data_IF_853228945441
#
_entry.id   IF_853228945441
#
_cell.length_a   1.000
_cell.length_b   1.000
_cell.length_c   1.000
_cell.angle_alpha   90.00
_cell.angle_beta   90.00
_cell.angle_gamma   90.00
#
_symmetry.space_group_name_H-M   'P 1'
#
loop_
_entity.id
_entity.type
_entity.pdbx_description
1 polymer ?
#
# COMPACT_ATOMS: atom_id res chain seq x y z
N UNK A 1 -10.60 -16.10 23.32
CA UNK A 1 -11.47 -16.16 22.30
C UNK A 1 -10.78 -15.59 20.80
N UNK A 2 -10.06 -16.24 20.17
CA UNK A 2 -9.57 -17.50 19.93
C UNK A 2 -8.31 -17.67 18.90
N UNK A 3 -7.36 -18.87 19.13
CA UNK A 3 -6.40 -18.46 18.35
C UNK A 3 -6.74 -17.96 16.70
N UNK A 4 -6.23 -16.73 16.04
CA UNK A 4 -6.41 -16.73 14.66
C UNK A 4 -4.55 -16.62 14.09
N UNK A 5 -3.52 -17.44 14.67
CA UNK A 5 -1.89 -17.27 14.41
C UNK A 5 -1.52 -18.27 14.44
N UNK A 6 -0.69 -19.09 14.05
CA UNK A 6 -0.35 -20.27 13.38
C UNK A 6 -0.87 -21.31 13.03
N UNK A 7 -1.21 -21.24 11.67
CA UNK A 7 -1.33 -22.28 10.36
C UNK A 7 -0.75 -21.63 9.04
N UNK A 8 0.34 -21.75 8.91
CA UNK A 8 0.71 -21.42 7.76
C UNK A 8 1.70 -22.21 7.18
N UNK A 9 1.94 -22.93 5.99
CA UNK A 9 2.40 -24.52 5.75
C UNK A 9 3.86 -24.52 4.76
N UNK A 10 4.63 -23.30 5.64
CA UNK A 10 5.98 -23.08 4.99
C UNK A 10 6.94 -23.41 5.47
N UNK A 11 7.78 -24.39 6.14
CA UNK A 11 8.76 -24.49 6.88
C UNK A 11 10.17 -24.23 6.18
N UNK A 12 11.09 -23.68 6.68
CA UNK A 12 12.18 -23.28 6.10
C UNK A 12 12.63 -24.50 5.22
N UNK A 13 13.26 -24.32 3.59
CA UNK A 13 13.92 -25.34 3.18
C UNK A 13 15.20 -25.33 3.64
N UNK A 14 15.04 -26.58 4.08
CA UNK A 14 16.04 -28.00 4.61
C UNK A 14 17.73 -27.22 4.03
N UNK A 15 18.47 -26.65 5.11
CA UNK A 15 19.27 -26.48 4.47
C UNK A 15 20.45 -26.93 3.87
N UNK A 16 20.37 -28.40 3.62
CA UNK A 16 20.89 -29.62 2.91
C UNK A 16 20.70 -29.31 1.83
N UNK A 17 19.58 -28.35 1.08
CA UNK A 17 20.14 -27.75 -0.73
C UNK A 17 20.73 -26.74 -0.81
N UNK A 18 21.76 -26.54 0.26
CA UNK A 18 22.63 -25.47 -0.43
C UNK A 18 23.75 -26.22 -1.47
N UNK A 19 23.39 -25.83 -2.71
CA UNK A 19 24.15 -26.40 -3.70
C UNK A 19 25.78 -25.83 -3.22
N UNK A 20 26.70 -26.25 -3.02
CA UNK A 20 28.43 -26.08 -2.76
C UNK A 20 29.17 -24.89 -3.32
N UNK A 21 29.18 -23.92 -3.11
CA UNK A 21 29.99 -22.58 -3.56
C UNK A 21 31.04 -23.11 -5.09
N UNK A 22 30.91 -22.25 -5.86
CA UNK A 22 32.17 -22.81 -6.52
C UNK A 22 32.38 -21.25 -7.16
N UNK A 23 33.59 -20.83 -6.83
CA UNK A 23 34.64 -19.99 -7.35
C UNK A 23 34.68 -19.88 -8.79
N UNK A 24 34.46 -18.28 -9.15
CA UNK A 24 34.27 -17.86 -10.90
C UNK A 24 35.25 -16.70 -10.55
N UNK A 25 36.19 -16.88 -10.31
CA UNK A 25 37.57 -16.19 -10.76
C UNK A 25 38.47 -16.86 -11.74
N UNK A 26 38.80 -16.17 -13.13
CA UNK A 26 39.73 -16.77 -14.00
C UNK A 26 38.87 -17.24 -15.11
N UNK A 27 39.05 -16.84 -16.96
CA UNK A 27 39.41 -17.29 -17.68
C UNK A 27 37.52 -17.93 -18.20
N UNK A 28 37.11 -17.20 -19.16
CA UNK A 28 37.24 -17.32 -20.63
C UNK A 28 36.50 -16.08 -21.80
N UNK A 29 37.46 -16.19 -22.74
CA UNK A 29 37.01 -14.99 -24.20
C UNK A 29 35.42 -15.00 -24.49
N UNK A 30 35.40 -13.89 -24.94
CA UNK A 30 34.17 -13.88 -25.76
C UNK A 30 34.71 -14.53 -27.36
N UNK A 31 33.44 -14.69 -28.04
CA UNK A 31 33.96 -14.57 -29.31
C UNK A 31 32.57 -14.05 -29.61
N UNK A 32 32.49 -13.05 -30.88
CA UNK A 32 31.18 -12.09 -31.30
C UNK A 32 31.02 -12.62 -32.26
N UNK A 33 29.99 -13.45 -33.13
CA UNK A 33 29.13 -13.41 -34.00
C UNK A 33 28.19 -12.45 -34.62
N UNK A 34 27.66 -12.00 -35.88
CA UNK A 34 26.60 -11.47 -35.96
C UNK A 34 25.45 -12.32 -36.64
N UNK A 35 24.47 -11.91 -36.78
CA UNK A 35 23.29 -12.13 -38.02
C UNK A 35 22.17 -11.24 -37.66
N UNK A 36 21.82 -10.03 -37.69
CA UNK A 36 20.24 -9.57 -38.89
C UNK A 36 19.75 -10.11 -39.00
N UNK A 37 18.41 -9.25 -38.72
CA UNK A 37 17.44 -9.59 -39.53
C UNK A 37 16.43 -7.91 -39.22
N UNK A 38 16.44 -6.67 -40.33
CA UNK A 38 16.11 -5.80 -40.19
C UNK A 38 14.08 -5.12 -40.64
N UNK A 39 13.78 -4.18 -39.40
CA UNK A 39 12.85 -3.49 -39.94
C UNK A 39 11.95 -3.73 -41.22
N UNK A 40 10.43 -3.12 -41.14
CA UNK A 40 10.49 -1.34 -41.55
C UNK A 40 9.46 -0.97 -40.65
N UNK A 41 10.42 0.21 -39.98
CA UNK A 41 9.32 1.87 -39.46
C UNK A 41 9.12 2.60 -40.85
N UNK A 42 7.36 3.32 -40.56
CA UNK A 42 7.18 4.15 -42.10
C UNK A 42 7.23 5.57 -41.15
N UNK A 43 8.24 6.80 -41.49
CA UNK A 43 8.55 8.03 -41.06
C UNK A 43 7.24 8.44 -42.00
N UNK A 44 6.82 9.83 -40.89
CA UNK A 44 7.01 10.64 -42.01
C UNK A 44 5.92 11.95 -41.35
N UNK A 45 6.14 13.27 -41.13
CA UNK A 45 7.43 13.89 -41.82
C UNK A 45 6.73 16.23 -40.74
N UNK A 46 8.02 16.58 -40.23
CA UNK A 46 7.89 17.92 -39.87
C UNK A 46 8.49 18.93 -41.15
N UNK A 47 8.11 19.83 -41.42
CA UNK A 47 9.06 21.15 -41.05
C UNK A 47 8.08 22.61 -40.79
N UNK A 48 8.67 23.97 -40.42
CA UNK A 48 9.78 24.51 -39.48
C UNK A 48 9.76 25.62 -38.85
N UNK A 49 10.80 25.52 -38.40
CA UNK A 49 11.00 27.21 -37.66
C UNK A 49 10.36 27.84 -36.66
N UNK A 50 10.70 27.89 -35.80
CA UNK A 50 11.73 29.41 -35.41
C UNK A 50 12.08 29.17 -33.71
N UNK A 51 13.61 29.89 -33.17
CA UNK A 51 14.08 30.20 -31.86
C UNK A 51 13.18 31.29 -31.29
N UNK A 52 13.52 30.87 -29.92
CA UNK A 52 13.83 31.71 -28.82
C UNK A 52 13.51 30.94 -27.51
N UNK A 53 14.75 31.32 -26.50
CA UNK A 53 14.83 31.91 -25.20
C UNK A 53 13.94 30.82 -23.90
N UNK A 54 14.26 30.38 -22.86
CA UNK A 54 14.13 29.96 -22.19
C UNK A 54 13.08 30.47 -20.91
N UNK A 55 12.12 29.90 -20.08
CA UNK A 55 11.86 30.00 -19.09
C UNK A 55 11.58 29.04 -18.34
N UNK A 56 12.07 28.62 -17.15
CA UNK A 56 11.14 27.47 -16.31
C UNK A 56 9.41 27.24 -16.81
N UNK A 57 8.77 25.77 -16.57
CA UNK A 57 7.46 25.54 -16.85
C UNK A 57 7.10 24.90 -15.11
N UNK A 58 6.22 25.45 -14.51
CA UNK A 58 5.61 24.31 -14.12
C UNK A 58 4.70 23.77 -14.28
N UNK A 59 4.02 22.60 -13.81
CA UNK A 59 2.93 21.75 -14.52
C UNK A 59 1.77 22.83 -14.27
N UNK A 60 1.06 22.25 -15.41
CA UNK A 60 -0.98 23.11 -15.48
C UNK A 60 -2.13 22.02 -15.00
N UNK A 61 -1.80 21.93 -13.50
CA UNK A 61 -2.64 21.82 -13.03
C UNK A 61 -3.26 22.84 -12.09
N UNK A 62 -4.78 23.32 -11.80
CA UNK A 62 -5.47 24.15 -11.63
C UNK A 62 -4.95 26.14 -11.97
N UNK A 63 -5.70 26.41 -12.70
CA UNK A 63 -6.34 27.54 -12.29
C UNK A 63 -7.48 27.85 -12.68
N UNK A 64 -8.32 28.42 -11.33
CA UNK A 64 -9.36 28.82 -11.23
C UNK A 64 -9.44 30.25 -12.32
N UNK A 65 -10.53 30.05 -13.13
CA UNK A 65 -11.08 31.36 -13.63
C UNK A 65 -12.33 32.09 -13.16
N UNK A 66 -12.54 33.33 -13.49
CA UNK A 66 -13.51 34.23 -12.59
C UNK A 66 -14.54 34.07 -12.87
N UNK A 67 -15.63 33.95 -11.59
CA UNK A 67 -17.36 33.51 -12.26
C UNK A 67 -17.47 34.99 -12.77
N UNK A 68 -18.49 34.78 -14.13
CA UNK A 68 -19.45 35.39 -14.77
C UNK A 68 -20.71 34.78 -15.22
N UNK A 69 -21.70 34.78 -14.93
CA UNK A 69 -23.12 35.24 -15.44
C UNK A 69 -23.41 34.15 -15.83
N UNK A 70 -24.19 33.01 -14.90
CA UNK A 70 -24.47 31.28 -15.34
C UNK A 70 -26.23 31.85 -14.99
N UNK A 71 -26.93 32.99 -14.57
CA UNK A 71 -28.10 32.91 -14.29
C UNK A 71 -29.14 32.79 -15.90
N UNK A 72 -28.46 33.20 -16.67
CA UNK A 72 -29.63 33.33 -17.74
C UNK A 72 -29.24 32.57 -18.59
N UNK A 73 -27.78 31.87 -19.09
CA UNK A 73 -27.48 30.83 -20.22
C UNK A 73 -27.89 29.36 -19.57
N UNK A 74 -27.87 29.21 -18.43
CA UNK A 74 -28.17 27.94 -17.87
C UNK A 74 -29.76 27.32 -17.93
N UNK A 75 -30.92 28.40 -17.57
CA UNK A 75 -31.95 27.89 -17.84
C UNK A 75 -32.19 27.79 -18.99
N UNK A 76 -32.13 28.14 -20.47
CA UNK A 76 -32.44 27.99 -21.91
C UNK A 76 -31.59 27.01 -22.06
N UNK A 77 -30.85 26.25 -21.41
CA UNK A 77 -29.96 25.34 -22.22
C UNK A 77 -30.34 23.91 -21.39
N UNK A 78 -30.85 24.05 -20.15
CA UNK A 78 -31.83 23.22 -19.28
C UNK A 78 -33.08 22.78 -20.45
N UNK A 79 -33.72 23.48 -20.27
CA UNK A 79 -34.92 23.58 -21.73
C UNK A 79 -34.44 22.32 -22.89
N UNK A 80 -33.09 22.89 -23.29
CA UNK A 80 -33.37 22.30 -24.69
C UNK A 80 -32.65 21.15 -24.48
N UNK A 81 -31.92 20.53 -23.67
CA UNK A 81 -31.65 19.08 -22.95
C UNK A 81 -32.94 17.98 -22.38
N UNK A 82 -34.39 18.94 -21.89
CA UNK A 82 -35.69 17.75 -21.78
C UNK A 82 -35.91 17.12 -22.94
N UNK A 83 -35.67 16.96 -24.12
CA UNK A 83 -35.60 15.49 -24.68
C UNK A 83 -34.26 14.57 -24.48
N UNK A 84 -33.95 15.06 -23.19
CA UNK A 84 -32.35 14.34 -22.75
C UNK A 84 -32.67 13.30 -21.49
N UNK A 85 -33.93 13.68 -20.97
CA UNK A 85 -33.77 12.96 -19.67
C UNK A 85 -34.38 11.20 -19.81
N UNK A 86 -33.05 10.61 -19.13
CA UNK A 86 -32.82 8.95 -19.58
C UNK A 86 -33.60 8.68 -18.15
N UNK A 87 -34.84 7.75 -18.66
CA UNK A 87 -35.46 7.12 -18.00
C UNK A 87 -35.07 6.60 -17.16
N UNK A 88 -35.48 6.31 -16.00
CA UNK A 88 -34.88 5.92 -14.92
C UNK A 88 -33.31 6.18 -14.08
N UNK A 89 -33.08 6.86 -15.00
CA UNK A 89 -31.28 7.21 -14.45
C UNK A 89 -31.55 8.34 -13.08
N UNK A 90 -30.73 7.75 -12.11
CA UNK A 90 -30.78 7.80 -10.79
C UNK A 90 -29.14 8.59 -10.67
N UNK A 91 -29.19 9.32 -9.67
CA UNK A 91 -27.66 10.47 -9.43
C UNK A 91 -27.65 10.32 -7.95
N UNK A 92 -26.74 9.88 -7.45
CA UNK A 92 -26.62 10.61 -5.90
C UNK A 92 -25.22 11.22 -5.63
N UNK A 93 -25.86 12.43 -4.66
CA UNK A 93 -24.27 13.21 -4.36
C UNK A 93 -24.27 12.52 -2.96
N UNK A 94 -22.30 13.23 -3.39
CA UNK A 94 -22.23 12.38 -2.05
C UNK A 94 -21.25 14.23 -1.41
N UNK A 95 -21.02 14.39 -0.10
CA UNK A 95 -20.43 15.71 0.27
C UNK A 95 -19.72 15.19 1.94
N UNK A 96 -18.44 15.26 0.82
CA UNK A 96 -17.30 14.33 2.35
C UNK A 96 -16.61 16.22 3.12
N UNK A 97 -16.51 15.84 3.93
CA UNK A 97 -15.48 16.90 4.63
C UNK A 97 -14.51 16.62 4.89
N UNK A 98 -13.13 17.18 4.40
CA UNK A 98 -12.02 16.49 4.25
C UNK A 98 -11.57 17.46 5.31
N UNK A 99 -11.63 18.09 6.31
CA UNK A 99 -11.07 18.84 7.47
C UNK A 99 -11.04 20.09 7.61
N UNK A 100 -9.88 20.96 8.26
CA UNK A 100 -9.57 22.57 8.31
C UNK A 100 -7.83 22.52 7.71
N UNK A 101 -7.98 23.50 6.88
CA UNK A 101 -6.93 23.33 6.21
C UNK A 101 -6.24 25.01 6.27
N UNK A 102 -5.28 25.36 6.83
CA UNK A 102 -4.03 26.91 6.70
C UNK A 102 -4.39 27.18 5.29
N UNK A 103 -3.55 28.43 5.18
CA UNK A 103 -3.56 29.14 4.27
C UNK A 103 -2.11 28.14 3.16
N UNK A 104 -1.28 27.50 4.33
CA UNK A 104 0.01 26.41 3.22
C UNK A 104 -0.80 25.05 2.63
N UNK A 105 -2.24 25.04 2.92
CA UNK A 105 -2.73 23.73 2.09
C UNK A 105 -2.53 22.80 3.42
N UNK A 106 -2.34 22.54 4.38
CA UNK A 106 -1.66 21.71 5.86
C UNK A 106 -3.23 21.33 6.12
N UNK A 107 -3.54 20.48 6.64
CA UNK A 107 -4.81 19.58 7.11
C UNK A 107 -4.46 19.77 8.55
N UNK A 108 -5.43 20.91 9.47
CA UNK A 108 -5.03 20.86 10.44
C UNK A 108 -6.02 20.30 11.60
N UNK A 109 -7.38 19.44 11.22
CA UNK A 109 -7.76 18.48 11.93
C UNK A 109 -8.59 18.34 10.63
N UNK A 110 -9.29 17.09 11.40
CA UNK A 110 -10.43 15.97 10.59
C UNK A 110 -12.01 16.39 11.49
N UNK A 111 -11.97 16.51 12.49
CA UNK A 111 -12.99 16.49 13.33
C UNK A 111 -14.25 17.33 13.06
N UNK A 112 -14.96 17.06 13.06
CA UNK A 112 -16.68 18.03 12.57
C UNK A 112 -17.22 18.71 13.93
N UNK A 113 -16.63 17.89 14.74
CA UNK A 113 -17.11 18.61 16.44
C UNK A 113 -16.51 19.67 17.14
N UNK A 114 -15.39 20.05 16.67
CA UNK A 114 -14.68 21.15 16.54
C UNK A 114 -15.71 22.33 16.16
N UNK A 115 -16.60 23.05 16.45
CA UNK A 115 -17.57 23.76 15.65
C UNK A 115 -17.01 25.00 16.09
N UNK A 116 -15.99 25.17 16.59
CA UNK A 116 -15.12 26.46 16.67
C UNK A 116 -14.45 26.93 15.20
N UNK A 117 -14.64 27.81 14.50
CA UNK A 117 -14.10 28.72 13.74
C UNK A 117 -12.57 28.79 14.54
N UNK A 118 -11.42 27.72 13.31
CA UNK A 118 -9.71 28.10 13.81
C UNK A 118 -9.40 29.32 13.39
N UNK A 119 -8.62 30.10 13.91
CA UNK A 119 -8.44 31.34 13.34
C UNK A 119 -7.44 31.21 12.00
N UNK A 120 -7.73 31.74 10.98
CA UNK A 120 -7.02 31.55 9.46
C UNK A 120 -6.79 30.11 9.22
N UNK A 121 -8.24 29.53 8.95
CA UNK A 121 -8.23 28.18 8.27
C UNK A 121 -9.42 28.01 7.35
N UNK A 122 -9.34 27.14 6.38
CA UNK A 122 -10.74 26.71 5.85
C UNK A 122 -11.10 25.78 6.05
N UNK A 123 -12.67 25.70 6.01
CA UNK A 123 -12.99 23.89 5.70
C UNK A 123 -12.80 23.47 4.31
N UNK A 124 -12.45 22.32 4.31
CA UNK A 124 -12.03 21.62 2.49
C UNK A 124 -13.79 20.72 2.61
N UNK A 125 -14.60 20.49 1.58
CA UNK A 125 -15.22 19.76 1.06
C UNK A 125 -15.24 19.44 -0.45
N UNK A 126 -15.28 17.65 -0.75
CA UNK A 126 -15.17 17.21 -1.95
C UNK A 126 -16.58 16.73 -1.87
N UNK A 127 -17.17 17.02 -3.23
CA UNK A 127 -18.42 16.78 -3.62
C UNK A 127 -18.04 15.96 -4.59
N UNK A 128 -18.91 14.41 -4.53
CA UNK A 128 -19.12 13.40 -5.61
C UNK A 128 -20.73 13.60 -6.29
N UNK A 129 -20.40 13.07 -7.29
CA UNK A 129 -22.09 12.53 -8.31
C UNK A 129 -21.68 11.61 -8.82
N UNK A 130 -22.64 10.35 -8.44
CA UNK A 130 -22.80 9.31 -8.53
C UNK A 130 -23.47 8.57 -9.58
N UNK A 131 -22.89 7.55 -10.60
CA UNK A 131 -24.08 7.23 -11.62
C UNK A 131 -23.66 5.69 -11.46
N UNK A 132 -24.13 5.14 -10.55
CA UNK A 132 -24.31 3.58 -10.25
C UNK A 132 -22.58 3.31 -10.00
N UNK A 133 -21.72 2.44 -10.09
CA UNK A 133 -20.59 2.25 -9.77
C UNK A 133 -19.74 3.52 -10.07
N UNK A 134 -19.80 4.51 -11.05
CA UNK A 134 -18.70 5.50 -11.64
C UNK A 134 -19.24 6.75 -10.87
N UNK A 135 -17.94 7.79 -10.61
CA UNK A 135 -18.32 8.74 -10.85
C UNK A 135 -18.45 10.11 -11.83
N UNK A 136 -19.38 10.63 -11.83
CA UNK A 136 -19.36 11.00 -13.24
C UNK A 136 -19.07 12.83 -13.14
N UNK A 137 -18.70 13.10 -11.63
CA UNK A 137 -18.05 13.80 -11.22
C UNK A 137 -17.25 14.31 -9.71
N UNK A 138 -15.88 14.78 -9.57
CA UNK A 138 -15.62 14.79 -8.06
C UNK A 138 -15.03 16.53 -8.68
N UNK A 139 -15.17 17.27 -7.21
CA UNK A 139 -14.35 18.54 -7.42
C UNK A 139 -14.59 18.82 -5.65
N UNK A 140 -13.39 19.33 -5.28
CA UNK A 140 -12.81 19.59 -4.18
C UNK A 140 -12.75 21.22 -4.14
N UNK A 141 -13.76 22.09 -2.82
CA UNK A 141 -14.13 23.03 -2.35
C UNK A 141 -13.50 23.33 -1.39
N UNK A 142 -12.66 24.44 -1.32
CA UNK A 142 -12.10 25.26 0.17
C UNK A 142 -12.80 26.07 0.54
N UNK A 143 -13.28 26.47 1.66
CA UNK A 143 -14.35 27.12 2.20
C UNK A 143 -16.05 26.57 3.12
N UNK A 144 -16.98 28.00 3.59
CA UNK A 144 -17.54 27.21 3.68
C UNK A 144 -18.74 26.32 2.92
N UNK A 145 -19.32 25.21 2.81
CA UNK A 145 -20.29 24.49 2.21
C UNK A 145 -21.82 25.46 1.97
N UNK A 146 -22.32 25.97 0.94
CA UNK A 146 -23.02 26.66 0.29
C UNK A 146 -23.91 26.28 -0.52
N UNK A 147 -25.40 27.05 -0.76
CA UNK A 147 -26.22 26.37 -1.80
C UNK A 147 -25.76 26.58 -3.20
N UNK A 148 -25.01 27.88 -3.37
CA UNK A 148 -24.24 28.29 -4.43
C UNK A 148 -23.11 27.12 -5.38
N UNK A 149 -22.27 26.73 -4.28
CA UNK A 149 -21.85 25.51 -4.20
C UNK A 149 -22.00 24.25 -4.92
N UNK A 150 -23.26 23.85 -3.99
CA UNK A 150 -23.90 22.53 -4.43
C UNK A 150 -24.48 22.45 -5.69
N UNK A 151 -24.99 23.84 -5.92
CA UNK A 151 -25.95 24.53 -7.34
C UNK A 151 -25.03 24.10 -8.58
N UNK A 152 -23.79 25.00 -8.17
CA UNK A 152 -22.96 25.15 -9.22
C UNK A 152 -22.11 23.69 -9.20
N UNK A 153 -22.36 22.85 -8.56
CA UNK A 153 -21.75 21.37 -8.69
C UNK A 153 -22.48 20.60 -9.04
N UNK A 154 -23.64 20.53 -9.17
CA UNK A 154 -25.09 19.77 -9.99
C UNK A 154 -24.90 20.36 -11.69
N UNK A 155 -24.89 21.59 -11.44
CA UNK A 155 -24.81 22.31 -12.84
C UNK A 155 -23.29 21.89 -13.84
N UNK A 156 -21.83 21.52 -12.78
CA UNK A 156 -20.93 20.73 -13.59
C UNK A 156 -21.24 19.04 -14.01
N UNK A 157 -21.96 18.79 -13.08
CA UNK A 157 -22.25 17.34 -13.13
C UNK A 157 -23.06 17.23 -14.61
N UNK A 158 -24.46 18.06 -15.22
CA UNK A 158 -24.43 18.08 -15.64
C UNK A 158 -24.09 18.69 -17.24
N UNK A 159 -23.14 19.71 -17.18
CA UNK A 159 -22.86 19.99 -18.20
C UNK A 159 -21.67 19.97 -18.78
N UNK A 160 -20.48 19.28 -17.69
CA UNK A 160 -19.28 19.33 -17.93
C UNK A 160 -18.83 18.17 -17.10
N UNK A 161 -19.07 16.71 -17.14
CA UNK A 161 -19.07 15.62 -16.56
C UNK A 161 -17.64 14.96 -16.84
N UNK A 162 -17.12 14.68 -16.01
CA UNK A 162 -15.82 13.85 -16.47
C UNK A 162 -16.04 12.76 -17.30
N UNK A 163 -14.87 12.88 -18.00
CA UNK A 163 -15.27 10.74 -19.08
C UNK A 163 -14.82 10.25 -18.54
N UNK A 164 -15.87 8.69 -19.38
CA UNK A 164 -16.53 8.58 -19.99
C UNK A 164 -17.82 9.23 -20.93
N UNK A 165 -18.55 10.20 -19.35
CA UNK A 165 -19.77 10.73 -19.36
C UNK A 165 -20.24 11.98 -20.05
N UNK A 166 -21.77 11.97 -20.67
CA UNK A 166 -21.54 13.16 -21.69
C UNK A 166 -22.86 14.23 -21.16
N UNK A 167 -23.07 15.42 -21.14
CA UNK A 167 -24.15 16.08 -21.10
C UNK A 167 -25.23 16.01 -20.92
N UNK A 168 -26.18 15.54 -19.75
CA UNK A 168 -27.32 14.92 -19.77
C UNK A 168 -27.99 15.05 -19.05
N UNK A 169 -29.36 15.32 -18.73
CA UNK A 169 -30.29 15.27 -17.44
C UNK A 169 -30.66 14.12 -16.81
N UNK A 170 -30.53 13.83 -15.88
CA UNK A 170 -30.73 12.52 -14.82
C UNK A 170 -32.59 12.59 -14.81
N UNK A 171 -33.32 11.76 -14.73
CA UNK A 171 -34.51 11.40 -14.10
C UNK A 171 -34.52 11.67 -12.75
N UNK A 172 -33.19 11.38 -11.99
CA UNK A 172 -33.96 11.73 -10.12
C UNK A 172 -32.34 11.62 -9.91
N UNK A 173 -32.29 12.74 -8.90
CA UNK A 173 -31.07 13.08 -7.98
C UNK A 173 -31.52 12.95 -6.54
N UNK A 174 -30.57 12.79 -5.49
CA UNK A 174 -30.63 11.86 -4.48
C UNK A 174 -29.21 12.98 -3.64
N UNK A 175 -29.92 14.13 -3.09
CA UNK A 175 -28.76 14.81 -1.77
C UNK A 175 -28.22 13.84 -0.55
N UNK A 176 -27.32 14.16 0.35
CA UNK A 176 -27.02 13.78 1.93
C UNK A 176 -27.65 15.11 2.27
N UNK A 177 -28.07 14.42 3.74
CA UNK A 177 -28.41 15.06 4.60
C UNK A 177 -27.68 16.19 4.91
N UNK A 178 -26.42 16.09 4.81
CA UNK A 178 -25.60 17.46 4.68
C UNK A 178 -26.22 19.01 3.59
N UNK A 179 -27.05 18.86 2.78
CA UNK A 179 -28.02 19.97 2.13
C UNK A 179 -29.22 20.16 3.03
N UNK A 180 -29.86 19.64 3.55
CA UNK A 180 -30.87 20.17 4.19
C UNK A 180 -31.01 21.02 4.48
N UNK A 181 -29.70 21.90 5.09
CA UNK A 181 -30.30 23.63 5.10
C UNK A 181 -30.09 24.16 4.24
N UNK A 182 -29.81 24.05 3.38
CA UNK A 182 -29.55 24.72 1.83
C UNK A 182 -31.62 23.97 0.92
N UNK A 183 -32.23 23.32 1.92
CA UNK A 183 -33.45 22.82 0.72
C UNK A 183 -34.33 24.18 0.01
N UNK A 184 -34.20 25.36 0.71
CA UNK A 184 -35.06 25.93 -0.29
C UNK A 184 -34.35 26.80 -1.30
N UNK A 185 -33.57 26.89 -1.54
CA UNK A 185 -32.71 27.26 -2.53
C UNK A 185 -32.76 26.44 -3.87
N UNK A 186 -32.40 24.89 -3.24
CA UNK A 186 -32.31 23.69 -4.43
C UNK A 186 -33.77 23.83 -4.62
N UNK A 187 -34.70 23.68 -4.06
CA UNK A 187 -36.08 23.69 -4.68
C UNK A 187 -36.73 24.92 -5.57
N UNK A 188 -35.71 25.96 -5.25
CA UNK A 188 -35.93 27.46 -6.34
C UNK A 188 -35.21 26.66 -7.48
N UNK A 189 -34.17 26.27 -7.17
CA UNK A 189 -33.45 26.36 -8.69
C UNK A 189 -34.24 24.88 -9.67
N UNK A 190 -34.19 23.33 -8.49
CA UNK A 190 -34.60 22.53 -9.34
C UNK A 190 -36.09 22.67 -10.10
N UNK A 191 -37.10 23.74 -9.37
CA UNK A 191 -38.27 24.01 -9.86
C UNK A 191 -38.39 24.40 -11.11
N UNK A 192 -37.00 24.76 -11.94
CA UNK A 192 -36.62 24.87 -13.90
C UNK A 192 -36.37 24.09 -14.23
N UNK A 193 -36.53 22.34 -13.27
CA UNK A 193 -36.16 21.34 -14.62
C UNK A 193 -37.40 20.74 -15.06
N UNK A 194 -37.18 20.18 -16.32
CA UNK A 194 -38.41 19.50 -17.43
C UNK A 194 -39.17 18.50 -16.54
N UNK A 195 -40.11 18.28 -16.37
CA UNK A 195 -40.81 16.90 -15.99
C UNK A 195 -39.96 15.57 -17.30
N UNK A 196 -40.15 14.59 -16.77
CA UNK A 196 -39.81 14.09 -15.30
C UNK A 196 -38.78 13.75 -14.12
N UNK A 197 -38.33 14.87 -14.10
CA UNK A 197 -37.34 15.40 -12.64
C UNK A 197 -37.72 15.08 -11.46
N UNK A 198 -37.46 14.32 -10.61
CA UNK A 198 -37.32 14.39 -9.15
C UNK A 198 -35.95 14.74 -8.37
N UNK A 199 -35.97 15.01 -7.68
CA UNK A 199 -34.94 15.10 -6.80
C UNK A 199 -35.05 15.35 -4.81
N UNK A 200 -34.67 14.96 -4.76
CA UNK A 200 -35.11 14.75 -3.19
C UNK A 200 -33.75 14.33 -2.10
N UNK A 201 -34.02 14.95 -0.81
CA UNK A 201 -32.79 15.27 -0.04
C UNK A 201 -32.98 13.70 1.11
N UNK A 202 -31.89 12.69 1.25
CA UNK A 202 -32.35 11.47 2.34
C UNK A 202 -32.86 12.25 3.45
N UNK A 203 -33.76 10.99 4.07
CA UNK A 203 -34.31 11.07 5.20
C UNK A 203 -33.37 10.76 6.37
N UNK A 204 -33.26 11.68 7.36
CA UNK A 204 -32.55 11.07 8.88
C UNK A 204 -33.40 9.80 9.08
N UNK A 205 -33.04 8.87 9.31
CA UNK A 205 -33.64 7.38 9.73
C UNK A 205 -34.62 7.18 8.70
N UNK A 206 -34.26 6.40 7.39
CA UNK A 206 -33.74 4.59 8.34
C UNK A 206 -32.57 4.69 7.27
N UNK A 207 -31.22 3.61 7.54
CA UNK A 207 -30.32 3.50 7.50
C UNK A 207 -30.50 2.48 6.43
N UNK A 208 -31.04 2.61 4.81
CA UNK A 208 -30.72 1.92 3.95
C UNK A 208 -29.20 1.69 3.36
N UNK A 209 -28.74 0.98 4.21
CA UNK A 209 -27.25 0.12 4.01
C UNK A 209 -27.22 -0.65 2.65
N UNK A 210 -27.07 0.07 1.79
CA UNK A 210 -26.55 -0.94 0.96
C UNK A 210 -24.80 -0.40 0.49
N UNK A 211 -24.54 0.47 1.14
CA UNK A 211 -22.91 -0.32 1.82
C UNK A 211 -23.16 -1.43 3.30
N UNK A 212 -22.03 -2.18 2.57
CA UNK A 212 -21.84 -2.99 3.94
C UNK A 212 -21.15 -2.20 4.81
N UNK A 213 -22.14 -2.38 6.14
CA UNK A 213 -20.99 -2.13 7.52
C UNK A 213 -19.56 -1.78 7.28
N UNK A 214 -18.88 -0.84 7.75
CA UNK A 214 -17.85 -1.01 7.51
C UNK A 214 -16.74 -2.14 7.93
N UNK A 215 -17.28 -2.86 9.05
CA UNK A 215 -16.66 -4.48 9.50
C UNK A 215 -17.07 -5.24 8.31
N UNK A 216 -18.08 -4.76 7.75
CA UNK A 216 -18.29 -6.39 6.10
C UNK A 216 -17.02 -5.76 5.31
N UNK A 217 -17.40 -4.54 4.66
CA UNK A 217 -16.59 -4.16 3.86
C UNK A 217 -14.75 -4.56 4.54
N UNK A 218 -14.45 -4.33 5.49
CA UNK A 218 -13.11 -4.45 6.03
C UNK A 218 -13.41 -5.93 6.15
N UNK A 219 -14.18 -6.95 6.34
CA UNK A 219 -13.59 -8.26 6.25
C UNK A 219 -14.08 -9.07 4.86
N UNK A 220 -14.87 -8.32 3.99
CA UNK A 220 -14.99 -8.85 2.70
C UNK A 220 -13.34 -8.04 1.74
N UNK A 221 -12.83 -6.89 2.11
CA UNK A 221 -11.68 -6.55 1.77
C UNK A 221 -10.33 -7.87 2.35
N UNK A 222 -10.40 -8.09 3.08
CA UNK A 222 -9.51 -8.67 3.92
C UNK A 222 -9.87 -10.30 3.09
N UNK A 223 -11.04 -10.54 3.13
CA UNK A 223 -11.54 -11.95 2.31
C UNK A 223 -10.34 -11.70 1.20
N UNK A 224 -10.66 -11.18 0.54
CA UNK A 224 -10.24 -11.27 -1.30
C UNK A 224 -9.11 -11.10 -1.27
N UNK A 225 -7.91 -10.39 0.14
CA UNK A 225 -6.48 -9.85 0.31
C UNK A 225 -5.80 -11.30 0.84
N UNK A 226 -6.91 -12.42 1.36
CA UNK A 226 -6.47 -13.72 1.85
C UNK A 226 -6.57 -14.49 0.59
N UNK A 227 -7.75 -14.63 -0.39
CA UNK A 227 -7.52 -15.05 -1.45
C UNK A 227 -6.47 -15.13 -2.13
N UNK A 228 -6.27 -13.70 -2.46
CA UNK A 228 -4.84 -13.47 -3.44
C UNK A 228 -3.68 -13.89 -2.66
N UNK A 229 -3.50 -13.98 -1.26
CA UNK A 229 -2.36 -14.34 -0.89
C UNK A 229 -1.99 -16.09 -1.28
N UNK A 230 -3.27 -16.72 -1.13
CA UNK A 230 -3.38 -17.80 -1.17
C UNK A 230 -2.89 -18.79 -2.55
N UNK A 231 -3.51 -17.61 -3.36
CA UNK A 231 -3.12 -18.10 -4.75
C UNK A 231 -1.94 -17.38 -5.21
N UNK A 232 -0.96 -16.44 -4.49
CA UNK A 232 0.18 -16.84 -4.55
C UNK A 232 1.33 -17.58 -4.13
N UNK A 233 0.76 -17.99 -2.83
CA UNK A 233 1.19 -19.46 -2.04
C UNK A 233 1.34 -20.48 -2.70
N UNK A 234 -0.09 -21.23 -3.84
CA UNK A 234 -0.19 -21.86 -4.86
C UNK A 234 1.02 -21.54 -6.10
N UNK A 235 0.68 -20.43 -6.26
CA UNK A 235 2.00 -19.88 -7.75
C UNK A 235 3.68 -20.24 -7.43
N UNK A 236 3.77 -19.81 -5.84
CA UNK A 236 4.97 -19.72 -5.47
C UNK A 236 5.24 -21.42 -5.35
N UNK A 237 4.76 -22.34 -4.59
CA UNK A 237 4.83 -23.92 -4.29
C UNK A 237 5.03 -24.44 -5.79
N UNK A 238 4.28 -24.17 -7.17
CA UNK A 238 4.01 -24.64 -8.61
C UNK A 238 5.58 -23.77 -9.10
N UNK A 239 6.37 -23.06 -8.80
CA UNK A 239 7.30 -22.77 -9.06
C UNK A 239 7.33 -21.33 -10.12
N UNK A 240 5.91 -20.63 -10.12
CA UNK A 240 5.70 -19.62 -10.93
C UNK A 240 5.88 -18.56 -10.06
N UNK A 241 7.06 -17.81 -10.55
CA UNK A 241 8.09 -16.69 -9.68
C UNK A 241 6.50 -15.62 -9.62
N UNK A 242 6.97 -15.19 -11.07
CA UNK A 242 5.53 -13.91 -11.71
C UNK A 242 4.63 -14.25 -10.90
N UNK A 243 3.51 -14.98 -11.41
CA UNK A 243 2.50 -14.89 -10.75
C UNK A 243 1.99 -15.10 -9.06
N UNK A 244 3.44 -15.81 -8.50
CA UNK A 244 3.46 -15.39 -6.80
C UNK A 244 3.35 -14.00 -6.55
N UNK A 245 4.34 -13.29 -7.07
CA UNK A 245 5.03 -11.80 -6.73
C UNK A 245 3.86 -11.06 -7.38
N UNK A 246 2.99 -11.22 -8.71
CA UNK A 246 2.03 -10.57 -8.62
C UNK A 246 0.35 -10.75 -7.58
N UNK A 247 0.18 -11.75 -7.38
CA UNK A 247 -0.94 -12.11 -6.39
C UNK A 247 -0.70 -11.57 -5.03
N UNK A 248 0.62 -11.21 -4.76
CA UNK A 248 1.21 -11.27 -3.21
C UNK A 248 0.95 -9.34 -3.53
N UNK A 249 1.51 -8.83 -4.62
CA UNK A 249 1.44 -7.65 -4.54
C UNK A 249 -0.30 -7.13 -4.65
N UNK A 250 -1.05 -7.34 -5.37
CA UNK A 250 -2.01 -7.87 -5.42
C UNK A 250 -3.04 -7.85 -4.31
N UNK A 251 -2.58 -8.94 -3.35
CA UNK A 251 -3.35 -8.86 -2.05
C UNK A 251 -2.93 -7.66 -0.53
N UNK A 252 -1.57 -7.16 -1.39
CA UNK A 252 -0.92 -5.91 -0.54
C UNK A 252 -1.83 -4.43 -0.76
N UNK A 253 -2.37 -4.42 -2.11
CA UNK A 253 -2.77 -3.55 -2.81
C UNK A 253 -4.47 -3.63 -1.87
N UNK A 254 -4.87 -4.42 -2.01
CA UNK A 254 -6.61 -4.72 -1.47
C UNK A 254 -6.15 -3.99 -0.19
N UNK A 255 -5.29 -4.14 0.43
CA UNK A 255 -5.06 -4.14 2.15
C UNK A 255 -4.71 -2.47 2.02
N UNK A 256 -3.79 -1.68 1.27
CA UNK A 256 -3.72 -0.80 1.12
C UNK A 256 -5.09 0.37 1.04
N UNK A 257 -5.65 -0.36 -0.03
CA UNK A 257 -6.67 0.41 -0.34
C UNK A 257 -8.06 0.51 0.87
N UNK A 258 -7.97 -0.83 1.63
CA UNK A 258 -8.55 -0.73 2.94
C UNK A 258 -7.86 0.51 4.09
N UNK A 259 -6.62 0.45 4.17
CA UNK A 259 -6.03 1.64 4.89
C UNK A 259 -6.13 2.44 4.91
N UNK A 260 -6.92 2.78 3.65
CA UNK A 260 -7.11 4.44 3.06
C UNK A 260 -8.84 4.62 3.37
N UNK A 261 -9.41 3.65 3.96
CA UNK A 261 -10.50 4.07 4.54
C UNK A 261 -10.90 4.59 6.41
N UNK A 262 -11.72 4.82 6.85
CA UNK A 262 -12.09 5.14 8.33
C UNK A 262 -12.12 3.74 9.33
N UNK A 263 -10.85 2.99 9.25
CA UNK A 263 -10.74 1.96 9.95
C UNK A 263 -10.82 2.16 11.65
N UNK A 264 -11.39 0.94 12.83
CA UNK A 264 -11.38 1.15 13.30
C UNK A 264 -9.43 0.50 14.00
N UNK A 265 -8.69 1.41 15.07
CA UNK A 265 -7.61 1.13 15.21
C UNK A 265 -7.06 -0.99 15.50
N UNK A 266 -8.15 -1.38 15.62
CA UNK A 266 -8.20 -2.99 15.64
C UNK A 266 -7.97 -3.54 14.38
N UNK A 267 -8.45 -2.56 13.52
CA UNK A 267 -8.66 -3.27 12.13
C UNK A 267 -6.92 -2.31 11.35
N UNK A 268 -7.11 -1.24 11.79
CA UNK A 268 -5.73 -0.82 11.20
C UNK A 268 -4.42 -1.79 11.53
N UNK A 269 -4.74 -2.21 12.89
CA UNK A 269 -3.25 -2.98 13.47
C UNK A 269 -3.97 -4.70 12.77
N UNK A 270 -4.46 -5.35 12.46
CA UNK A 270 -5.34 -6.38 11.56
C UNK A 270 -4.69 -6.13 10.28
N UNK A 271 -5.11 -5.25 9.71
CA UNK A 271 -4.59 -4.71 8.53
C UNK A 271 -2.93 -4.39 8.39
N UNK A 272 -2.02 -4.27 8.83
CA UNK A 272 -0.97 -3.94 8.87
C UNK A 272 -0.08 -4.86 8.93
N UNK A 273 -0.77 -6.01 10.30
CA UNK A 273 -0.16 -6.82 10.16
C UNK A 273 -0.06 -7.67 9.00
N UNK A 274 -1.12 -8.16 8.29
CA UNK A 274 -1.43 -8.76 6.61
C UNK A 274 -0.53 -7.94 5.38
N UNK A 275 -0.30 -6.44 5.45
CA UNK A 275 0.53 -6.23 4.81
C UNK A 275 1.58 -6.36 4.44
N UNK A 276 2.17 -6.52 5.80
CA UNK A 276 4.01 -6.86 6.39
C UNK A 276 3.79 -8.28 5.72
N UNK A 277 2.60 -9.41 6.09
CA UNK A 277 2.89 -10.60 5.35
C UNK A 277 3.35 -10.63 4.27
N UNK A 278 2.14 -9.86 2.98
CA UNK A 278 2.16 -9.79 1.59
C UNK A 278 3.59 -9.24 1.23
N UNK A 279 4.38 -8.41 1.88
CA UNK A 279 5.47 -7.60 1.61
C UNK A 279 6.19 -8.82 1.92
N UNK A 280 6.47 -9.36 2.73
CA UNK A 280 7.76 -10.59 3.54
C UNK A 280 7.32 -11.94 2.20
N UNK A 281 5.99 -12.16 2.16
CA UNK A 281 6.13 -13.21 0.80
C UNK A 281 6.40 -12.69 -0.54
N UNK A 282 6.01 -11.35 -1.23
CA UNK A 282 6.56 -10.93 -2.26
C UNK A 282 8.02 -10.78 -2.26
N UNK A 283 8.60 -10.85 -0.91
CA UNK A 283 10.05 -10.99 -0.63
C UNK A 283 10.87 -12.22 -1.10
N UNK A 284 9.99 -13.01 -0.40
CA UNK A 284 10.78 -14.72 -0.97
C UNK A 284 11.05 -14.76 -2.33
N UNK A 285 10.03 -14.67 -2.89
CA UNK A 285 9.83 -14.87 -4.67
C UNK A 285 11.02 -14.35 -5.21
N UNK A 286 11.85 -13.12 -4.81
CA UNK A 286 12.44 -12.05 -5.65
C UNK A 286 14.18 -13.08 -5.09
N UNK A 287 13.82 -13.80 -4.26
CA UNK A 287 15.14 -14.98 -3.69
C UNK A 287 15.34 -15.96 -4.46
N UNK A 288 13.97 -16.24 -5.31
CA UNK A 288 14.08 -17.54 -6.20
C UNK A 288 15.32 -17.54 -7.09
N UNK A 289 15.96 -18.61 -7.13
CA UNK A 289 17.61 -18.59 -8.34
C UNK A 289 16.54 -17.97 -9.99
N UNK A 290 17.08 -17.51 -10.46
CA UNK A 290 16.84 -17.56 -11.84
C UNK A 290 16.88 -16.11 -12.59
N UNK A 291 16.16 -16.20 -13.81
CA UNK A 291 16.04 -15.26 -14.14
C UNK A 291 15.16 -13.86 -13.61
N UNK A 292 14.74 -14.00 -12.86
CA UNK A 292 13.55 -13.25 -11.75
C UNK A 292 14.59 -12.90 -10.69
N UNK A 293 15.37 -13.51 -10.48
CA UNK A 293 16.03 -13.34 -9.11
C UNK A 293 16.16 -11.57 -8.83
N UNK A 294 16.04 -11.10 -8.18
CA UNK A 294 15.82 -9.61 -7.68
C UNK A 294 16.32 -9.56 -6.16
N UNK A 295 17.61 -9.15 -6.17
CA UNK A 295 18.01 -9.04 -4.38
C UNK A 295 17.60 -7.45 -3.91
N UNK A 296 17.38 -6.34 -4.66
CA UNK A 296 17.62 -5.26 -4.59
C UNK A 296 15.86 -5.08 -3.86
N UNK A 297 14.61 -5.94 -4.82
CA UNK A 297 13.35 -5.71 -4.34
C UNK A 297 13.18 -6.59 -3.01
N UNK A 298 13.79 -7.51 -2.98
CA UNK A 298 13.91 -8.36 -1.98
C UNK A 298 13.94 -7.45 -0.42
N UNK A 299 15.11 -6.56 -0.74
CA UNK A 299 15.34 -6.10 0.44
C UNK A 299 14.37 -4.77 0.85
N UNK A 300 13.76 -4.15 -0.77
CA UNK A 300 12.94 -3.05 -0.40
C UNK A 300 11.75 -3.62 0.08
N UNK A 301 11.19 -4.96 -0.53
CA UNK A 301 9.93 -5.70 0.18
C UNK A 301 10.07 -5.88 1.62
N UNK A 302 10.77 -6.61 1.92
CA UNK A 302 11.10 -6.98 3.34
C UNK A 302 11.03 -5.61 4.04
N UNK A 303 11.70 -4.59 3.93
CA UNK A 303 11.56 -3.41 4.45
C UNK A 303 10.25 -2.79 4.78
N UNK A 304 9.53 -2.53 3.42
CA UNK A 304 8.26 -2.23 3.45
C UNK A 304 7.17 -3.01 4.74
N UNK A 305 7.68 -4.55 4.71
CA UNK A 305 7.16 -5.37 5.56
C UNK A 305 7.59 -5.30 7.29
N UNK A 306 8.89 -4.78 7.03
CA UNK A 306 9.18 -4.11 8.86
C UNK A 306 7.93 -3.16 8.72
N UNK A 307 8.55 -1.73 8.17
CA UNK A 307 7.62 -0.52 8.19
C UNK A 307 6.23 -0.69 8.43
N UNK A 308 5.43 -2.28 7.96
CA UNK A 308 3.90 -2.64 8.13
C UNK A 308 3.79 -2.92 9.52
N UNK A 309 4.76 -3.74 10.09
CA UNK A 309 4.84 -4.74 11.36
C UNK A 309 5.87 -5.03 11.97
N UNK A 310 6.76 -4.00 12.56
CA UNK A 310 7.96 -4.15 13.28
C UNK A 310 8.00 -5.51 14.15
N UNK A 311 7.22 -5.81 14.14
CA UNK A 311 7.00 -7.10 15.28
C UNK A 311 7.45 -8.64 14.90
N UNK A 312 7.05 -8.34 12.78
CA UNK A 312 7.10 -9.72 12.02
C UNK A 312 7.98 -9.81 11.85
N UNK A 313 8.94 -11.14 12.69
CA UNK A 313 10.23 -11.35 12.73
C UNK A 313 10.80 -11.67 11.26
N UNK A 314 9.58 -12.23 10.25
CA UNK A 314 9.96 -12.88 8.90
C UNK A 314 10.37 -12.04 7.92
N UNK A 315 10.17 -10.62 8.35
CA UNK A 315 10.56 -9.50 7.54
C UNK A 315 12.35 -9.39 7.84
N UNK A 316 12.77 -8.99 8.76
CA UNK A 316 14.50 -9.23 9.07
C UNK A 316 14.62 -10.22 8.74
N UNK A 317 14.15 -11.45 8.83
CA UNK A 317 14.76 -13.16 8.34
C UNK A 317 14.85 -12.81 6.33
N UNK A 318 13.95 -12.26 5.63
CA UNK A 318 13.91 -11.42 4.42
C UNK A 318 15.12 -10.69 4.32
N UNK A 319 15.25 -9.47 5.15
CA UNK A 319 16.20 -8.71 4.87
C UNK A 319 17.18 -9.07 4.73
N UNK A 320 17.53 -10.01 5.71
CA UNK A 320 19.35 -10.61 5.89
C UNK A 320 19.23 -11.63 4.66
N UNK A 321 18.45 -12.37 4.41
CA UNK A 321 18.35 -12.93 2.96
C UNK A 321 19.11 -12.12 2.04
N UNK A 322 18.46 -11.10 1.56
CA UNK A 322 18.74 -10.17 0.63
C UNK A 322 19.98 -9.72 0.53
N UNK A 323 20.18 -9.17 1.70
CA UNK A 323 21.75 -7.93 1.80
C UNK A 323 22.93 -9.99 2.12
N UNK A 324 22.82 -11.02 2.60
CA UNK A 324 23.70 -12.12 2.30
C UNK A 324 23.47 -12.50 0.91
N UNK A 325 22.65 -12.26 0.10
CA UNK A 325 22.52 -12.48 -1.34
C UNK A 325 23.42 -11.14 -2.22
N UNK A 326 22.98 -9.82 -1.80
CA UNK A 326 23.93 -8.67 -2.12
C UNK A 326 25.62 -8.80 -1.45
N UNK A 327 25.89 -10.03 -0.70
CA UNK A 327 27.89 -10.01 -0.48
C UNK A 327 27.18 -9.22 0.62
N UNK A 328 26.43 -7.95 1.24
CA UNK A 328 26.23 -7.38 2.25
C UNK A 328 26.15 -8.11 3.61
N UNK A 329 27.02 -8.72 4.09
CA UNK A 329 26.88 -9.74 5.10
C UNK A 329 27.06 -9.45 6.26
N UNK A 330 27.44 -7.91 6.62
CA UNK A 330 27.33 -7.02 8.18
C UNK A 330 25.99 -6.42 8.27
N UNK A 331 25.79 -6.00 7.43
CA UNK A 331 23.94 -5.63 7.19
C UNK A 331 22.84 -7.08 7.60
N UNK A 332 23.20 -7.72 7.03
CA UNK A 332 22.52 -8.90 7.16
C UNK A 332 22.43 -9.22 8.72
N UNK A 333 23.42 -9.25 9.25
CA UNK A 333 23.65 -10.00 10.48
C UNK A 333 23.44 -8.67 11.27
N UNK A 334 23.79 -7.08 11.38
CA UNK A 334 23.09 -6.21 12.05
C UNK A 334 21.54 -5.96 12.02
N UNK A 335 20.97 -6.06 10.83
CA UNK A 335 19.45 -6.54 10.15
C UNK A 335 19.22 -7.94 12.02
N UNK A 336 19.58 -9.25 11.88
CA UNK A 336 19.03 -9.73 12.65
C UNK A 336 19.30 -9.43 14.55
N UNK A 337 20.33 -9.01 14.34
CA UNK A 337 21.09 -8.13 15.94
C UNK A 337 19.72 -7.17 16.46
N UNK A 338 19.31 -6.56 15.47
CA UNK A 338 18.75 -5.76 16.05
C UNK A 338 17.00 -6.34 16.10
N UNK A 339 16.43 -7.43 15.60
CA UNK A 339 15.58 -7.74 16.11
C UNK A 339 15.50 -8.07 17.01
N UNK A 340 16.55 -8.94 17.54
CA UNK A 340 17.00 -9.78 18.77
C UNK A 340 16.83 -9.04 19.77
N UNK A 341 17.07 -7.13 19.46
CA UNK A 341 17.10 -6.49 20.90
C UNK A 341 16.03 -6.20 21.34
N UNK A 342 14.99 -6.55 20.07
CA UNK A 342 13.37 -6.04 20.31
C UNK A 342 12.54 -6.88 21.38
N UNK A 343 12.05 -6.65 22.39
CA UNK A 343 11.35 -7.01 23.74
C UNK A 343 10.59 -8.34 23.13
N UNK A 344 9.57 -7.79 21.97
CA UNK A 344 8.65 -8.57 21.44
C UNK A 344 8.95 -9.78 20.40
N UNK A 345 10.98 -9.75 19.95
CA UNK A 345 11.64 -10.98 19.28
C UNK A 345 12.60 -11.50 19.96
N UNK A 346 13.30 -10.99 21.48
CA UNK A 346 14.31 -11.61 21.85
C UNK A 346 14.41 -12.72 22.07
N UNK A 347 13.22 -13.79 22.25
CA UNK A 347 12.86 -15.19 22.09
C UNK A 347 12.47 -15.94 20.85
N UNK A 348 12.82 -14.91 19.56
CA UNK A 348 12.27 -15.82 18.46
C UNK A 348 13.91 -16.52 17.90
N UNK A 349 13.62 -17.92 18.18
CA UNK A 349 14.75 -18.96 17.64
C UNK A 349 15.01 -18.65 16.36
N UNK A 350 14.12 -18.26 15.71
CA UNK A 350 14.52 -18.51 13.76
C UNK A 350 15.31 -17.19 13.53
N UNK A 351 15.22 -15.80 14.01
CA UNK A 351 16.10 -14.75 14.39
C UNK A 351 17.67 -15.02 14.69
N UNK A 352 17.65 -16.36 15.71
CA UNK A 352 18.52 -16.59 16.25
C UNK A 352 19.57 -17.90 15.79
N UNK A 353 18.89 -18.07 15.46
CA UNK A 353 18.94 -19.87 14.00
C UNK A 353 19.67 -19.06 13.12
N UNK A 354 18.92 -17.96 12.12
CA UNK A 354 19.28 -17.16 10.99
C UNK A 354 20.56 -16.50 11.41
N UNK A 355 21.08 -15.76 12.27
CA UNK A 355 22.00 -14.52 12.81
C UNK A 355 23.42 -15.97 13.21
N UNK A 356 23.00 -16.87 13.67
CA UNK A 356 23.84 -17.97 14.05
C UNK A 356 24.93 -18.79 13.00
N UNK A 357 23.47 -18.76 11.88
CA UNK A 357 24.05 -19.55 10.73
C UNK A 357 25.06 -18.73 9.90
N UNK A 358 24.52 -17.07 9.80
CA UNK A 358 25.60 -16.04 8.93
C UNK A 358 27.34 -15.84 9.92
N UNK A 359 27.20 -16.09 11.24
CA UNK A 359 28.40 -15.94 12.12
C UNK A 359 28.79 -17.10 12.07
N UNK A 360 28.85 -18.60 11.26
CA UNK A 360 29.13 -19.28 11.05
C UNK A 360 29.30 -20.05 9.99
N UNK A 361 29.38 -19.39 9.04
CA UNK A 361 29.25 -19.08 7.39
C UNK A 361 28.48 -20.49 7.18
N UNK A 362 27.46 -20.34 7.56
CA UNK A 362 26.44 -21.81 7.05
C UNK A 362 27.42 -23.32 8.01
N UNK A 363 28.37 -23.15 8.74
CA UNK A 363 28.96 -24.60 8.95
C UNK A 363 28.06 -24.83 10.57
N UNK A 364 26.94 -24.29 11.01
CA UNK A 364 26.83 -24.33 12.79
C UNK A 364 27.55 -24.14 13.54
N UNK A 365 27.27 -24.31 14.94
CA UNK A 365 27.55 -23.99 16.11
C UNK A 365 28.85 -25.00 16.17
N UNK A 366 29.98 -24.97 16.74
CA UNK A 366 31.01 -25.69 16.73
C UNK A 366 30.48 -26.85 17.62
N UNK A 367 31.35 -27.53 17.55
CA UNK A 367 30.94 -29.47 18.59
C UNK A 367 31.64 -29.54 19.38
N UNK A 368 32.92 -29.59 19.87
CA UNK A 368 34.10 -29.54 20.99
C UNK A 368 33.91 -27.59 21.55
N UNK A 369 34.17 -27.88 22.79
CA UNK A 369 34.47 -26.92 23.40
C UNK A 369 35.26 -25.60 23.40
N UNK A 370 36.73 -26.40 22.65
CA UNK A 370 37.56 -25.54 22.37
C UNK A 370 37.40 -24.66 21.41
N UNK A 371 37.15 -25.13 20.27
CA UNK A 371 36.35 -24.56 18.97
C UNK A 371 35.07 -23.39 19.34
N UNK A 372 34.56 -23.85 20.27
CA UNK A 372 33.44 -23.02 20.68
C UNK A 372 33.95 -22.03 21.56
N UNK A 373 34.64 -22.27 22.37
CA UNK A 373 34.87 -21.00 23.00
C UNK A 373 35.78 -19.82 22.28
N UNK A 374 36.68 -19.81 21.06
CA UNK A 374 37.29 -19.74 20.48
C UNK A 374 36.28 -18.85 19.42
N UNK A 375 35.09 -19.42 18.85
CA UNK A 375 34.11 -18.73 18.42
C UNK A 375 33.34 -17.81 18.94
N UNK A 376 33.01 -17.67 20.55
CA UNK A 376 32.11 -17.25 21.37
C UNK A 376 33.31 -16.08 21.25
N UNK A 377 34.54 -16.03 21.91
CA UNK A 377 35.79 -14.99 21.37
C UNK A 377 35.79 -14.03 20.28
N UNK A 378 35.28 -15.04 19.33
CA UNK A 378 35.55 -14.25 18.15
C UNK A 378 34.24 -13.32 17.69
N UNK A 379 33.47 -13.54 18.21
CA UNK A 379 32.51 -13.02 17.69
C UNK A 379 31.86 -11.91 18.74
N UNK A 380 32.48 -12.26 20.29
CA UNK A 380 31.96 -11.35 21.49
C UNK A 380 32.92 -10.07 21.83
N UNK A 381 34.04 -10.64 21.19
CA UNK A 381 34.97 -9.57 21.69
C UNK A 381 35.93 -9.07 20.57
N UNK A 382 36.47 -10.64 19.75
CA UNK A 382 37.78 -10.75 18.80
C UNK A 382 37.52 -9.32 17.65
N UNK A 383 36.08 -9.67 17.18
CA UNK A 383 35.91 -8.74 16.26
C UNK A 383 34.93 -7.30 16.29
N UNK A 384 35.94 -5.94 16.34
CA UNK A 384 35.12 -5.03 16.51
C UNK A 384 33.52 -4.62 16.45
N UNK A 385 33.63 -5.29 15.33
CA UNK A 385 32.03 -4.90 14.37
C UNK A 385 31.07 -5.94 15.21
N UNK A 386 31.07 -7.53 14.99
CA UNK A 386 30.02 -8.58 15.32
C UNK A 386 30.18 -7.75 17.07
N UNK A 387 31.48 -8.10 17.74
CA UNK A 387 31.10 -7.34 19.52
C UNK A 387 30.22 -6.39 19.40
N UNK A 388 30.50 -5.27 18.74
CA UNK A 388 29.46 -4.17 19.13
C UNK A 388 28.03 -4.19 18.16
N UNK A 389 27.58 -5.70 17.63
CA UNK A 389 26.45 -5.74 17.20
C UNK A 389 25.83 -6.56 18.47
N UNK A 390 26.82 -7.00 18.93
CA UNK A 390 26.22 -8.71 19.83
C UNK A 390 26.01 -7.60 21.54
N UNK A 391 26.73 -7.06 21.71
CA UNK A 391 26.45 -5.73 22.95
C UNK A 391 25.12 -6.10 23.63
N UNK A 392 23.99 -5.23 22.27
CA UNK A 392 22.96 -4.80 22.69
C UNK A 392 21.94 -6.25 22.67
N UNK A 393 22.47 -7.44 22.06
CA UNK A 393 21.51 -9.05 22.18
C UNK A 393 21.45 -9.18 23.69
N UNK A 394 19.99 -9.13 24.21
CA UNK A 394 19.81 -9.67 25.60
C UNK A 394 20.35 -11.11 26.13
N UNK A 395 21.02 -10.74 27.12
CA UNK A 395 21.75 -12.49 27.73
C UNK A 395 20.82 -13.41 27.75
N UNK A 396 19.27 -13.53 28.32
CA UNK A 396 18.23 -14.10 28.19
C UNK A 396 17.41 -14.18 26.96
N UNK A 397 18.03 -13.91 25.89
CA UNK A 397 17.58 -13.74 24.51
C UNK A 397 17.52 -15.58 23.85
N UNK A 398 16.98 -15.74 22.89
CA UNK A 398 16.91 -16.88 22.09
C UNK A 398 18.89 -17.26 21.58
N UNK A 399 19.08 -16.21 21.16
CA UNK A 399 20.86 -16.57 20.73
C UNK A 399 21.55 -17.20 21.53
N UNK A 400 21.37 -16.31 23.18
CA UNK A 400 22.41 -17.24 24.29
C UNK A 400 22.23 -18.26 25.00
N UNK A 401 20.79 -18.51 24.93
CA UNK A 401 20.25 -19.81 24.76
C UNK A 401 20.41 -20.71 23.96
N UNK A 402 20.01 -20.32 22.50
CA UNK A 402 20.23 -21.76 21.92
C UNK A 402 22.05 -22.04 21.74
N UNK A 403 22.62 -21.29 22.67
CA UNK A 403 24.34 -21.42 22.80
C UNK A 403 24.64 -22.10 23.84
N UNK A 404 24.07 -21.83 24.76
CA UNK A 404 23.58 -22.96 26.03
C UNK A 404 23.33 -24.18 26.11
N UNK A 405 22.12 -24.72 25.57
CA UNK A 405 21.55 -25.78 25.06
C UNK A 405 22.29 -26.44 24.09
N UNK A 406 22.61 -26.02 23.02
CA UNK A 406 24.01 -26.69 22.42
C UNK A 406 24.93 -27.22 23.06
N UNK A 407 25.51 -26.34 23.89
CA UNK A 407 27.18 -26.97 25.31
C UNK A 407 26.21 -27.94 25.55
N UNK A 408 25.39 -27.63 26.53
CA UNK A 408 24.82 -28.82 27.50
C UNK A 408 24.86 -30.54 26.70
N UNK A 409 24.15 -30.39 25.27
CA UNK A 409 24.22 -31.55 24.48
C UNK A 409 25.34 -31.97 24.14
N UNK A 410 26.36 -31.44 23.80
CA UNK A 410 27.73 -31.96 23.45
C UNK A 410 28.62 -32.47 25.05
N UNK A 411 27.80 -32.19 25.71
CA UNK A 411 28.56 -32.64 27.11
C UNK A 411 27.89 -33.83 27.63
N UNK A 412 26.39 -33.92 27.42
CA UNK A 412 26.11 -35.28 27.20
C UNK A 412 27.40 -36.76 26.92
N UNK A 413 27.95 -37.77 27.83
CA UNK A 413 28.22 -38.64 27.64
C UNK A 413 27.19 -39.61 26.74
N UNK A 414 27.94 -40.30 25.79
CA UNK A 414 27.32 -41.34 24.66
C UNK A 414 27.06 -42.42 26.04
N UNK A 415 25.76 -42.49 26.27
CA UNK A 415 25.87 -43.83 27.36
C UNK A 415 25.73 -44.82 25.70
N UNK A 416 26.79 -46.34 25.84
CA UNK A 416 26.58 -47.26 24.76
C UNK A 416 25.92 -47.97 25.49
#
# INVERSE_FOLDING_TARGET
MSNLAQNDPFPAPNANQMVPYVNFAENVSFPAQNATQTVPYVHSSRPPDSRASGSGHPNPFYQSQPLQNINNLGVVRLRALGQAIIPGSKWAIEIRYEGHFDNNAKCLTKDYATGGRIPETSPRYVLFCHTGETHRLANSFLGVLTAETIILFVHRSIFSPLPPHVPLLPNEIHFPVEALPFYQELQHFFSTFPSPFIWQIRKPAETDTHHPPMNALFEEGMERARVLKNDGNVAYRSGDALKAADAFHEAGDCVKDLLEQDLQSSEVTIARRFLAVCYANRAVVWLLPGQKMDLKRCVEDALKAEDSDPSYSKSYIRQARGYQGLGEFDKAMDTLARALTREDLKHDTDLAKSLIVLQTDGKGLPQNEEDMEEWKQKVLVGDVASAKRMKEVPVDGAWYVNLAEHSTTTSKPMEL
#
